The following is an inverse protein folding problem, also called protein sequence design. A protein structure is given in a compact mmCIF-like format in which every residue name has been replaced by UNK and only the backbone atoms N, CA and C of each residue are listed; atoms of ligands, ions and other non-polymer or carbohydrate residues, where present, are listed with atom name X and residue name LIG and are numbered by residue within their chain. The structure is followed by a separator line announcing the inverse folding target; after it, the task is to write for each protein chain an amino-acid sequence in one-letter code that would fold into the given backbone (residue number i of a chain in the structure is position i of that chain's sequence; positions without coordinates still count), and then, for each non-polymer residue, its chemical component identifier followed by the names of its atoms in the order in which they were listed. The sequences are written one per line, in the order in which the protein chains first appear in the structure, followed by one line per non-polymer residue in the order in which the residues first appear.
data_IF_220249878427
#
_entry.id   IF_220249878427
#
_cell.length_a   1.000
_cell.length_b   1.000
_cell.length_c   1.000
_cell.angle_alpha   90.00
_cell.angle_beta   90.00
_cell.angle_gamma   90.00
#
_symmetry.space_group_name_H-M   'P 1'
#
loop_
_entity.id
_entity.type
_entity.pdbx_description
1 polymer ?
#
# COMPACT_ATOMS: atom_id res chain seq x y z
N UNK A 1 20.35 -18.70 3.15
CA UNK A 1 21.65 -17.74 2.96
C UNK A 1 21.31 -16.61 2.90
N UNK A 2 21.69 -15.67 3.90
CA UNK A 2 21.61 -14.65 4.27
C UNK A 2 21.85 -13.47 3.69
N UNK A 3 21.23 -12.52 2.38
CA UNK A 3 21.49 -11.89 1.53
C UNK A 3 21.84 -10.34 1.89
N UNK A 4 21.81 -9.88 3.13
CA UNK A 4 22.13 -8.55 3.31
C UNK A 4 22.80 -8.35 4.57
N UNK A 5 22.99 -9.39 5.70
CA UNK A 5 23.25 -9.20 7.07
C UNK A 5 22.78 -7.92 8.20
N UNK A 6 21.25 -7.93 7.47
CA UNK A 6 20.53 -7.21 8.35
C UNK A 6 20.59 -7.75 9.48
N UNK A 7 20.39 -7.01 11.16
CA UNK A 7 20.53 -7.58 12.20
C UNK A 7 18.62 -7.20 12.75
N UNK A 8 18.26 -5.91 11.94
CA UNK A 8 17.45 -5.08 12.34
C UNK A 8 15.93 -4.89 11.45
N UNK A 9 15.95 -6.73 11.04
CA UNK A 9 14.49 -6.92 10.47
C UNK A 9 13.76 -7.73 10.88
N UNK A 10 12.73 -7.59 11.07
CA UNK A 10 11.62 -8.20 11.97
C UNK A 10 10.30 -8.67 11.01
N UNK A 11 10.52 -9.92 10.39
CA UNK A 11 9.03 -10.21 9.31
C UNK A 11 8.10 -10.64 10.74
N UNK A 12 6.79 -10.57 9.87
CA UNK A 12 5.50 -10.83 10.68
C UNK A 12 4.72 -11.45 9.93
N UNK A 13 3.96 -12.55 10.25
CA UNK A 13 2.99 -13.38 9.36
C UNK A 13 1.57 -12.63 9.95
N UNK A 14 1.38 -11.46 9.31
CA UNK A 14 0.25 -10.98 9.65
C UNK A 14 -0.59 -9.94 8.24
N UNK A 15 -1.52 -9.77 7.77
CA UNK A 15 -2.11 -8.67 7.01
C UNK A 15 -1.92 -7.64 7.57
N UNK A 16 -1.92 -6.24 7.16
CA UNK A 16 -2.52 -5.20 7.39
C UNK A 16 -3.75 -4.99 6.74
N UNK A 17 -4.39 -4.38 7.19
CA UNK A 17 -6.02 -4.34 7.19
C UNK A 17 -6.52 -3.06 7.70
N UNK A 18 -8.12 -3.02 7.47
CA UNK A 18 -9.02 -1.83 7.71
C UNK A 18 -9.08 -2.01 9.07
N UNK A 19 -9.12 -3.04 9.66
CA UNK A 19 -9.42 -3.69 11.01
C UNK A 19 -8.67 -4.96 11.62
N UNK A 20 -8.46 -4.93 12.94
CA UNK A 20 -8.59 -6.60 13.66
C UNK A 20 -9.20 -7.81 12.96
N UNK A 21 -8.80 -9.20 12.60
CA UNK A 21 -9.59 -10.23 12.66
C UNK A 21 -8.72 -11.44 12.12
N UNK A 22 -9.20 -11.85 10.84
CA UNK A 22 -8.25 -13.10 9.63
C UNK A 22 -9.26 -12.40 8.37
N UNK A 23 -8.11 -12.88 7.76
CA UNK A 23 -8.34 -12.47 6.49
C UNK A 23 -7.65 -13.93 5.54
N UNK A 24 -8.64 -14.20 4.50
CA UNK A 24 -8.43 -14.81 3.70
C UNK A 24 -7.98 -14.35 2.34
N UNK A 25 -6.77 -15.39 2.21
CA UNK A 25 -6.24 -14.78 0.63
C UNK A 25 -6.26 -16.05 -0.46
N UNK A 26 -6.52 -15.77 -1.62
CA UNK A 26 -6.64 -17.16 -2.28
C UNK A 26 -5.34 -16.82 -3.28
N UNK A 27 -4.43 -18.44 -2.92
CA UNK A 27 -3.60 -18.56 -4.20
C UNK A 27 -3.80 -18.87 -5.05
N UNK A 28 -3.75 -18.27 -6.14
CA UNK A 28 -4.39 -18.51 -7.46
C UNK A 28 -3.46 -20.01 -8.07
N UNK A 29 -4.09 -20.89 -8.78
CA UNK A 29 -3.13 -21.75 -9.52
C UNK A 29 -3.16 -21.11 -10.80
N UNK A 30 -1.84 -20.76 -10.87
CA UNK A 30 -1.16 -20.25 -12.26
C UNK A 30 -0.64 -21.06 -13.10
N UNK A 31 -1.10 -22.34 -13.28
CA UNK A 31 -0.20 -23.42 -14.57
C UNK A 31 0.50 -23.17 -15.55
N UNK A 32 0.39 -21.66 -16.63
CA UNK A 32 1.25 -21.37 -17.10
C UNK A 32 1.98 -20.48 -16.49
N UNK A 33 2.10 -20.12 -14.99
CA UNK A 33 3.08 -19.40 -14.33
C UNK A 33 3.76 -18.15 -14.92
N UNK A 34 3.11 -17.15 -15.32
CA UNK A 34 3.10 -16.25 -16.31
C UNK A 34 2.76 -14.70 -15.11
N UNK A 35 2.44 -15.33 -13.84
CA UNK A 35 2.63 -14.49 -12.66
C UNK A 35 1.11 -13.54 -12.48
N UNK A 36 0.30 -13.14 -13.81
CA UNK A 36 -0.73 -12.00 -13.83
C UNK A 36 -1.79 -12.59 -12.82
N UNK A 37 -1.87 -13.53 -12.02
CA UNK A 37 -2.89 -14.30 -11.22
C UNK A 37 -2.39 -13.81 -10.16
N UNK A 38 -1.27 -13.72 -9.67
CA UNK A 38 -0.31 -13.80 -8.71
C UNK A 38 -0.75 -12.30 -7.87
N UNK A 39 -0.99 -11.38 -8.91
CA UNK A 39 -0.84 -10.09 -8.43
C UNK A 39 -2.06 -9.08 -8.32
N UNK A 40 -2.95 -10.43 -8.74
CA UNK A 40 -4.70 -10.31 -7.92
C UNK A 40 -4.73 -10.86 -6.37
N UNK A 41 -4.06 -11.73 -5.84
CA UNK A 41 -4.34 -12.90 -4.60
C UNK A 41 -4.89 -11.57 -3.46
N UNK A 42 -5.18 -10.52 -3.04
CA UNK A 42 -5.45 -9.86 -2.17
C UNK A 42 -6.47 -9.50 -2.72
N UNK A 43 -7.12 -9.28 -4.02
CA UNK A 43 -8.11 -8.30 -4.78
C UNK A 43 -8.76 -8.68 -5.57
N UNK A 44 -8.33 -10.04 -5.72
CA UNK A 44 -9.29 -10.94 -6.62
C UNK A 44 -9.79 -12.52 -6.65
N UNK A 45 -10.78 -12.89 -6.01
CA UNK A 45 -10.93 -14.00 -5.94
C UNK A 45 -11.33 -15.06 -7.10
N UNK A 46 -10.96 -15.37 -8.15
CA UNK A 46 -10.89 -16.61 -8.80
C UNK A 46 -11.71 -17.93 -8.57
N UNK A 47 -11.36 -18.33 -7.63
CA UNK A 47 -12.23 -19.22 -6.81
C UNK A 47 -11.23 -21.15 -7.65
N UNK A 48 -10.33 -20.72 -7.61
CA UNK A 48 -9.40 -22.02 -8.97
C UNK A 48 -8.19 -22.03 -8.09
N UNK A 49 -8.00 -21.83 -6.70
CA UNK A 49 -7.14 -22.09 -5.86
C UNK A 49 -6.86 -22.35 -4.44
N UNK A 50 -6.11 -22.76 -3.53
CA UNK A 50 -6.65 -22.94 -1.99
C UNK A 50 -6.75 -21.46 -1.81
N UNK A 51 -7.22 -21.80 -0.48
CA UNK A 51 -7.42 -20.20 0.62
C UNK A 51 -6.55 -20.38 1.71
N UNK A 52 -5.69 -19.50 1.42
CA UNK A 52 -4.89 -19.37 2.89
C UNK A 52 -6.00 -18.17 3.93
N UNK A 53 -5.64 -18.20 5.31
CA UNK A 53 -5.97 -17.80 6.32
C UNK A 53 -4.94 -17.17 7.07
N UNK A 54 -4.78 -16.20 7.03
CA UNK A 54 -3.85 -14.71 7.64
C UNK A 54 -4.55 -13.91 8.95
N UNK A 55 -4.07 -14.21 10.30
CA UNK A 55 -4.24 -12.79 10.87
C UNK A 55 -4.10 -11.15 10.25
N UNK A 56 -4.91 -11.02 10.66
CA UNK A 56 -5.02 -9.23 10.32
C UNK A 56 -4.96 -8.53 11.13
N UNK A 57 -4.69 -7.34 10.74
CA UNK A 57 -4.51 -6.35 12.14
C UNK A 57 -4.31 -4.95 11.03
N UNK A 58 -4.44 -3.69 12.35
CA UNK A 58 -4.32 -2.29 12.03
C UNK A 58 -3.01 -1.90 11.92
N UNK A 59 -2.61 -0.80 11.03
CA UNK A 59 -1.01 -0.79 11.38
C UNK A 59 -0.98 0.31 12.69
N UNK A 60 -2.01 1.16 13.00
CA UNK A 60 -1.97 1.84 14.30
C UNK A 60 -2.00 0.55 15.56
N UNK A 61 -2.76 -0.37 15.24
CA UNK A 61 -2.28 -1.69 15.93
C UNK A 61 -1.03 -2.01 15.96
N UNK A 62 -0.31 -2.00 14.91
CA UNK A 62 1.20 -2.67 14.88
C UNK A 62 2.58 -2.08 15.75
N UNK A 63 1.61 -0.42 15.24
CA UNK A 63 2.71 0.75 15.57
C UNK A 63 2.94 0.48 17.19
N UNK A 64 1.48 0.64 17.68
CA UNK A 64 1.44 0.86 19.35
C UNK A 64 1.39 -0.19 19.96
N UNK A 65 1.60 -1.64 19.43
CA UNK A 65 2.16 -3.16 20.22
C UNK A 65 3.61 -3.15 19.82
N UNK A 66 4.19 -2.52 19.47
CA UNK A 66 5.42 -2.15 19.33
C UNK A 66 6.35 -0.28 19.13
N UNK A 67 5.53 0.32 20.22
CA UNK A 67 6.25 1.41 20.31
C UNK A 67 6.86 2.23 19.42
N UNK A 68 6.01 2.09 17.90
CA UNK A 68 6.73 2.92 17.15
C UNK A 68 5.98 4.03 16.99
N UNK A 69 6.82 5.35 17.85
CA UNK A 69 5.99 6.70 17.57
C UNK A 69 5.85 7.38 16.08
N UNK A 70 6.84 7.34 15.15
CA UNK A 70 7.00 7.52 13.79
C UNK A 70 7.69 6.38 13.00
N UNK A 71 7.30 6.28 11.67
CA UNK A 71 7.63 5.86 10.83
C UNK A 71 8.15 6.63 9.40
N UNK A 72 9.24 6.51 9.21
CA UNK A 72 9.84 7.23 8.67
C UNK A 72 9.66 6.89 7.34
N UNK A 73 9.23 5.54 6.68
CA UNK A 73 9.24 5.21 5.27
C UNK A 73 8.08 4.55 5.67
N UNK A 74 6.78 4.03 5.27
CA UNK A 74 5.82 3.18 4.73
C UNK A 74 6.09 2.81 3.32
N UNK A 75 6.36 1.43 2.79
CA UNK A 75 5.92 0.54 1.48
C UNK A 75 5.07 0.29 1.73
N UNK A 76 4.10 0.29 1.04
CA UNK A 76 2.85 -0.47 0.29
C UNK A 76 2.82 -0.90 -1.09
N UNK A 77 2.77 -2.29 -0.81
CA UNK A 77 2.83 -3.06 -2.03
C UNK A 77 2.15 -4.61 -1.53
N UNK A 78 0.78 -4.47 -1.52
CA UNK A 78 -0.51 -5.16 -1.25
C UNK A 78 -1.34 -5.81 -1.99
N UNK A 79 -0.91 -5.61 -3.62
CA UNK A 79 -1.58 -5.84 -5.12
C UNK A 79 -2.83 -5.34 -4.59
N UNK A 80 -3.54 -4.55 -4.17
CA UNK A 80 -4.39 -3.76 -4.32
C UNK A 80 -5.64 -3.83 -3.22
N UNK A 81 -4.77 -4.27 -2.35
CA UNK A 81 -5.41 -4.10 -1.05
C UNK A 81 -4.45 -2.75 -0.27
N UNK A 82 -4.42 -1.67 -0.38
CA UNK A 82 -3.79 -0.48 -0.55
C UNK A 82 -4.71 0.46 0.61
N UNK A 83 -5.49 0.60 -0.08
CA UNK A 83 -6.52 1.75 0.46
C UNK A 83 -7.34 0.79 1.83
N UNK A 84 -7.27 -0.50 1.84
CA UNK A 84 -7.90 -1.12 2.78
C UNK A 84 -7.10 -0.79 3.96
N UNK A 85 -5.39 -1.14 3.70
CA UNK A 85 -4.28 -0.72 4.89
C UNK A 85 -4.14 0.09 5.31
N UNK A 86 -4.68 1.47 4.09
CA UNK A 86 -4.45 2.82 4.90
C UNK A 86 -5.59 2.92 5.90
N UNK A 87 -6.70 2.61 5.43
CA UNK A 87 -8.28 2.76 6.40
C UNK A 87 -7.83 2.28 8.23
N UNK A 88 -6.73 1.03 8.04
CA UNK A 88 -6.44 1.12 9.57
C UNK A 88 -5.23 1.52 9.66
N UNK A 89 -4.55 3.04 9.31
CA UNK A 89 -4.09 3.81 9.74
C UNK A 89 -4.50 4.99 10.39
N UNK A 90 -4.89 5.43 10.96
CA UNK A 90 -5.88 6.64 11.17
C UNK A 90 -5.42 7.04 11.89
N UNK A 91 -5.14 6.50 12.79
CA UNK A 91 -4.08 7.26 14.30
C UNK A 91 -2.66 8.05 13.70
N UNK A 92 -2.21 7.05 12.64
CA UNK A 92 -0.71 6.90 12.42
C UNK A 92 -0.62 8.51 11.28
N UNK A 93 -1.74 8.50 10.25
CA UNK A 93 -2.17 9.70 9.26
C UNK A 93 -2.89 10.45 10.10
N UNK A 94 -3.48 10.75 10.85
CA UNK A 94 -3.91 11.81 11.48
C UNK A 94 -2.91 12.39 12.88
N UNK A 95 -1.80 11.61 13.12
CA UNK A 95 -1.07 12.32 13.83
C UNK A 95 0.42 13.20 13.20
N UNK A 96 0.11 12.78 11.55
CA UNK A 96 1.31 12.55 10.56
C UNK A 96 2.35 12.40 11.18
N UNK A 97 2.40 10.78 11.51
CA UNK A 97 3.67 10.25 12.47
C UNK A 97 4.02 9.19 11.20
N UNK A 98 3.54 8.99 10.00
CA UNK A 98 4.26 8.51 8.69
C UNK A 98 5.01 9.95 7.91
N UNK A 99 6.17 9.49 7.69
CA UNK A 99 6.59 11.15 7.06
C UNK A 99 6.37 10.64 5.39
N UNK A 100 6.90 9.12 4.76
CA UNK A 100 6.79 9.34 3.74
C UNK A 100 5.99 7.83 3.10
N UNK A 101 4.86 7.98 3.00
CA UNK A 101 4.01 6.62 2.36
C UNK A 101 4.55 6.50 0.56
N UNK A 102 5.35 5.42 0.27
CA UNK A 102 5.23 4.81 -1.04
C UNK A 102 3.98 3.73 -1.50
N UNK A 103 2.92 4.28 -2.17
CA UNK A 103 1.77 3.23 -2.30
C UNK A 103 2.06 2.80 -3.80
N UNK A 104 1.92 1.26 -4.12
CA UNK A 104 1.59 0.85 -5.89
C UNK A 104 0.70 1.24 -5.81
N UNK A 105 -0.21 1.58 -6.63
CA UNK A 105 -1.49 1.46 -7.51
C UNK A 105 -1.16 0.65 -8.82
N UNK A 106 -1.94 -0.24 -8.67
CA UNK A 106 -2.53 -1.11 -9.86
C UNK A 106 -3.77 -0.86 -10.26
N UNK A 107 -4.38 0.21 -11.04
CA UNK A 107 -5.33 0.59 -11.63
C UNK A 107 -6.30 -0.95 -12.47
N UNK A 108 -5.78 -2.01 -12.76
CA UNK A 108 -6.69 -2.94 -12.95
C UNK A 108 -7.03 -3.81 -12.31
N UNK A 109 -6.36 -3.50 -10.55
CA UNK A 109 -6.54 -4.31 -9.50
C UNK A 109 -8.02 -3.42 -8.81
N UNK A 110 -8.06 -2.27 -9.21
CA UNK A 110 -8.97 -1.51 -8.60
C UNK A 110 -10.28 -1.18 -9.19
N UNK A 111 -10.34 -1.07 -10.51
CA UNK A 111 -11.14 -1.53 -11.78
C UNK A 111 -11.71 -2.97 -10.88
N UNK A 112 -11.45 -4.07 -11.21
CA UNK A 112 -11.40 -5.33 -10.69
C UNK A 112 -12.46 -5.13 -9.11
N UNK A 113 -12.31 -4.42 -7.82
CA UNK A 113 -12.29 -4.16 -6.53
C UNK A 113 -13.53 -2.88 -7.16
N UNK A 114 -14.30 -2.54 -8.24
CA UNK A 114 -14.84 -1.32 -8.31
C UNK A 114 -14.67 -0.28 -7.56
N UNK A 115 -13.18 0.21 -7.15
CA UNK A 115 -12.50 1.14 -6.64
C UNK A 115 -12.55 2.53 -7.05
N UNK A 116 -12.79 3.42 -6.50
CA UNK A 116 -11.51 5.09 -8.04
C UNK A 116 -10.52 4.27 -7.80
N UNK A 117 -9.66 4.66 -8.83
CA UNK A 117 -8.34 4.70 -9.11
C UNK A 117 -7.65 5.80 -8.61
N UNK A 118 -8.48 6.74 -8.10
CA UNK A 118 -8.10 8.36 -7.08
C UNK A 118 -8.63 7.66 -5.74
N UNK A 119 -9.11 7.00 -4.85
CA UNK A 119 -9.42 6.97 -3.83
C UNK A 119 -8.19 6.65 -3.00
N UNK A 120 -7.53 6.30 -3.35
CA UNK A 120 -5.77 6.44 -2.24
C UNK A 120 -5.63 7.24 -2.06
N UNK A 121 -5.32 8.19 -3.39
CA UNK A 121 -4.79 9.58 -3.03
C UNK A 121 -5.54 10.57 -2.47
N UNK A 122 -7.19 10.51 -3.21
CA UNK A 122 -8.22 11.26 -1.85
C UNK A 122 -8.05 10.77 -0.96
N UNK A 123 -8.01 9.79 -0.19
CA UNK A 123 -7.57 9.20 1.34
C UNK A 123 -6.70 10.00 1.93
N UNK A 124 -5.09 10.07 1.42
CA UNK A 124 -4.01 10.63 2.09
C UNK A 124 -4.25 12.19 2.16
N UNK A 125 -5.03 12.49 1.03
CA UNK A 125 -4.92 14.03 0.84
C UNK A 125 -6.09 14.25 2.09
N UNK A 126 -6.91 13.90 2.07
CA UNK A 126 -7.73 13.99 3.54
C UNK A 126 -7.01 14.53 4.96
N UNK A 127 -5.63 13.70 4.83
CA UNK A 127 -4.92 13.41 5.97
C UNK A 127 -3.55 14.64 5.83
N UNK A 128 -3.55 15.63 4.85
CA UNK A 128 -2.91 16.11 4.45
C UNK A 128 -1.41 16.02 3.86
N UNK A 129 -1.28 14.62 3.30
CA UNK A 129 -0.59 14.06 2.89
C UNK A 129 -0.37 14.77 1.27
N UNK A 130 0.77 14.96 0.51
CA UNK A 130 0.76 15.63 -0.67
C UNK A 130 1.15 14.64 -1.69
N UNK A 131 0.75 13.97 -2.57
CA UNK A 131 0.53 13.13 -3.84
C UNK A 131 1.83 13.39 -4.97
N UNK A 132 2.76 12.64 -5.10
CA UNK A 132 4.02 13.18 -5.91
C UNK A 132 3.98 11.50 -6.64
N UNK A 133 4.22 11.37 -8.13
CA UNK A 133 5.06 10.54 -8.75
C UNK A 133 5.91 9.87 -8.91
N UNK A 134 6.46 8.84 -8.44
CA UNK A 134 7.50 8.39 -8.50
C UNK A 134 8.30 7.61 -9.45
N UNK A 135 8.39 8.60 -10.41
CA UNK A 135 8.84 8.16 -11.76
C UNK A 135 10.84 7.64 -11.49
N UNK A 136 10.93 6.84 -12.37
CA UNK A 136 12.24 5.81 -12.67
C UNK A 136 13.22 7.34 -13.18
N UNK A 137 13.24 8.07 -12.62
CA UNK A 137 13.61 9.90 -13.20
C UNK A 137 14.13 10.50 -11.58
N UNK A 138 14.82 11.22 -11.32
CA UNK A 138 16.05 11.50 -10.43
C UNK A 138 14.83 12.78 -10.14
N UNK A 139 13.55 12.73 -10.91
CA UNK A 139 12.30 14.23 -10.64
C UNK A 139 11.23 13.86 -10.16
N UNK A 140 10.77 14.50 -8.91
CA UNK A 140 9.64 13.89 -8.56
C UNK A 140 8.43 15.07 -8.80
N UNK A 141 7.42 14.25 -9.33
CA UNK A 141 6.18 15.65 -9.70
C UNK A 141 5.20 15.21 -9.27
N UNK A 142 4.62 16.31 -8.52
CA UNK A 142 3.34 16.46 -7.63
C UNK A 142 2.54 16.19 -9.06
N UNK A 143 1.62 15.79 -8.34
CA UNK A 143 0.48 14.93 -8.73
C UNK A 143 -0.82 15.99 -8.71
N UNK A 144 -1.33 16.82 -9.48
CA UNK A 144 -2.16 17.51 -9.49
C UNK A 144 -4.09 17.32 -10.33
N UNK A 145 -3.98 16.21 -11.13
CA UNK A 145 -4.67 15.36 -12.12
C UNK A 145 -5.08 14.62 -11.30
N UNK A 146 -6.38 13.56 -12.12
CA UNK A 146 -6.56 11.83 -11.39
C UNK A 146 -5.22 11.33 -11.87
N UNK A 147 -5.18 10.40 -11.21
CA UNK A 147 -4.42 9.37 -11.57
C UNK A 147 -4.53 8.40 -12.78
N UNK A 148 -5.72 8.48 -13.25
CA UNK A 148 -5.89 7.81 -14.59
C UNK A 148 -5.50 8.77 -15.83
N UNK A 149 -5.40 9.85 -15.55
CA UNK A 149 -4.65 10.77 -16.63
C UNK A 149 -2.85 11.33 -16.80
N UNK A 150 -2.47 10.11 -15.56
CA UNK A 150 -1.16 9.55 -15.60
C UNK A 150 -1.15 8.78 -16.92
N UNK A 151 -1.62 8.24 -17.41
CA UNK A 151 -1.81 6.94 -18.48
C UNK A 151 -0.52 5.51 -17.92
N UNK A 152 -0.48 5.66 -16.75
CA UNK A 152 0.48 3.87 -15.98
C UNK A 152 -0.91 3.13 -15.43
N UNK A 153 -0.19 1.88 -15.76
CA UNK A 153 -1.16 0.73 -14.94
C UNK A 153 -1.22 -0.11 -14.30
N UNK A 154 0.55 0.26 -13.58
CA UNK A 154 0.54 -0.09 -12.22
C UNK A 154 2.07 1.42 -11.70
N UNK A 155 1.57 2.09 -10.82
CA UNK A 155 2.92 3.23 -10.47
C UNK A 155 3.03 3.47 -9.03
N UNK A 156 4.09 3.70 -8.91
CA UNK A 156 4.54 4.44 -6.81
C UNK A 156 3.90 5.46 -7.20
N UNK A 157 3.58 5.67 -5.89
CA UNK A 157 3.32 7.05 -5.73
C UNK A 157 3.83 7.35 -4.43
N UNK A 158 4.37 8.50 -4.48
CA UNK A 158 4.90 8.97 -3.16
C UNK A 158 4.12 10.03 -2.49
N UNK A 159 3.46 9.54 -0.99
CA UNK A 159 2.97 10.64 -0.15
C UNK A 159 3.46 11.24 0.63
N UNK A 160 4.02 12.80 0.59
CA UNK A 160 4.50 13.02 1.74
C UNK A 160 3.70 13.78 2.79
N UNK A 161 4.10 13.65 3.63
CA UNK A 161 3.80 14.20 5.02
C UNK A 161 3.82 15.91 5.13
N UNK A 162 2.41 16.48 5.15
CA UNK A 162 2.60 18.08 5.78
C UNK A 162 3.42 17.93 6.92
N UNK A 163 4.12 17.69 7.86
CA UNK A 163 4.98 18.00 8.54
C UNK A 163 6.91 17.82 7.89
N UNK A 164 6.52 17.87 6.36
CA UNK A 164 7.57 17.60 5.47
C UNK A 164 7.94 18.45 4.45
N UNK A 165 8.55 19.19 3.96
CA UNK A 165 8.76 20.44 3.12
C UNK A 165 8.54 19.62 1.49
N UNK A 166 7.48 20.38 0.85
CA UNK A 166 7.03 19.54 -0.26
C UNK A 166 8.20 19.50 -1.42
N UNK A 167 8.31 18.61 -2.16
CA UNK A 167 9.36 18.39 -3.09
C UNK A 167 9.08 19.35 -4.27
N UNK A 168 8.27 20.51 -4.32
CA UNK A 168 8.09 21.05 -5.22
C UNK A 168 9.49 21.92 -5.93
N UNK A 169 10.50 21.32 -6.60
CA UNK A 169 11.51 22.15 -7.27
C UNK A 169 11.26 23.06 -8.70
#
# INVERSE_FOLDING_TARGET
MRINRATNVRTNRVALAARAGEIELEVPIDPEGEGLLAWGATSVRLRRGPIERAPAMTLDEYARGYGFDRIALLKLDLEGAELAALRGMHDLLGGARIDYIVCELNTFLADAQGESYDATRAFCERYGYTAYDLRRTARFQRIERPILETGHLVTDLLFVSPRRTSLDA
#
